data_IF_651418949927
#
_entry.id   IF_651418949927
#
_cell.length_a   1.000
_cell.length_b   1.000
_cell.length_c   1.000
_cell.angle_alpha   90.00
_cell.angle_beta   90.00
_cell.angle_gamma   90.00
#
_symmetry.space_group_name_H-M   'P 1'
#
loop_
_entity.id
_entity.type
_entity.pdbx_description
1 polymer ?
#
# COMPACT_ATOMS: atom_id res chain seq x y z
N UNK A 1 -2.33 -26.91 41.29
CA UNK A 1 -2.68 -27.52 40.24
C UNK A 1 -2.68 -26.50 39.26
N UNK A 2 -2.13 -26.74 37.71
CA UNK A 2 -2.00 -26.62 36.51
C UNK A 2 -2.14 -24.84 36.25
N UNK A 3 -0.79 -24.21 35.66
CA UNK A 3 -0.64 -23.84 34.95
C UNK A 3 -1.44 -23.29 33.48
N UNK A 4 -2.53 -22.26 33.24
CA UNK A 4 -3.14 -22.14 32.22
C UNK A 4 -3.13 -21.19 31.35
N UNK A 5 -1.94 -20.81 30.76
CA UNK A 5 -1.62 -19.85 29.85
C UNK A 5 -3.02 -19.25 29.17
N UNK A 6 -3.70 -18.22 29.94
CA UNK A 6 -4.70 -17.49 29.31
C UNK A 6 -3.99 -15.96 29.09
N UNK A 7 -2.14 -16.37 28.79
CA UNK A 7 -1.33 -14.81 28.32
C UNK A 7 -1.68 -14.87 26.96
N UNK A 8 -2.04 -16.12 25.99
CA UNK A 8 -2.23 -15.59 24.66
C UNK A 8 -3.12 -14.40 24.39
N UNK A 9 -4.29 -13.84 25.23
CA UNK A 9 -5.50 -13.60 24.30
C UNK A 9 -4.85 -11.70 24.37
N UNK A 10 -4.23 -11.78 25.71
CA UNK A 10 -3.54 -10.18 25.58
C UNK A 10 -2.54 -9.39 24.43
N UNK A 11 -1.85 -10.85 24.18
CA UNK A 11 -1.14 -10.33 22.68
C UNK A 11 -1.61 -9.84 21.44
N UNK A 12 -2.82 -10.26 21.30
CA UNK A 12 -3.74 -10.08 20.10
C UNK A 12 -4.21 -8.88 20.14
N UNK A 13 -4.91 -8.15 21.16
CA UNK A 13 -5.38 -6.76 21.45
C UNK A 13 -4.40 -5.86 21.70
N UNK A 14 -2.85 -6.14 21.54
CA UNK A 14 -1.65 -4.94 21.43
C UNK A 14 -1.09 -5.00 20.08
N UNK A 15 -1.57 -6.04 19.07
CA UNK A 15 -1.36 -5.65 17.85
C UNK A 15 -2.49 -5.43 17.36
N UNK A 16 -3.28 -4.96 17.45
CA UNK A 16 -4.87 -4.29 17.20
C UNK A 16 -4.23 -2.39 17.53
N UNK A 17 -3.56 -2.21 18.46
CA UNK A 17 -3.32 -0.77 18.90
C UNK A 17 -2.38 -0.25 18.67
N UNK A 18 -1.60 -1.14 18.12
CA UNK A 18 -0.48 -0.65 17.07
C UNK A 18 -1.31 -0.28 14.98
N UNK A 19 -1.91 -1.40 15.19
CA UNK A 19 -2.80 -0.92 13.46
C UNK A 19 -3.76 -0.19 14.25
N UNK A 20 -4.00 0.84 14.84
CA UNK A 20 -5.03 1.69 14.84
C UNK A 20 -4.22 2.83 14.63
N UNK A 21 -3.14 2.81 15.28
CA UNK A 21 -1.89 3.93 14.76
C UNK A 21 -1.32 3.98 13.42
N UNK A 22 -1.27 2.70 13.04
CA UNK A 22 -1.27 3.00 11.63
C UNK A 22 -2.01 2.51 10.36
N UNK A 23 -3.51 2.21 10.97
CA UNK A 23 -4.48 2.14 9.99
C UNK A 23 -5.15 3.12 9.87
N UNK A 24 -4.69 4.53 10.01
CA UNK A 24 -5.35 6.51 9.46
C UNK A 24 -4.59 6.00 8.58
N UNK A 25 -3.11 5.37 7.98
CA UNK A 25 -2.60 5.61 6.76
C UNK A 25 -3.85 4.66 5.67
N UNK A 26 -4.26 3.36 6.15
CA UNK A 26 -5.21 2.65 4.82
C UNK A 26 -6.40 4.10 4.21
N UNK A 27 -7.09 4.70 5.40
CA UNK A 27 -8.18 4.88 5.09
C UNK A 27 -8.04 6.76 4.23
N UNK A 28 -6.83 7.35 4.61
CA UNK A 28 -6.30 8.89 3.75
C UNK A 28 -5.77 8.49 2.60
N UNK A 29 -5.78 6.90 2.46
CA UNK A 29 -5.15 6.50 1.25
C UNK A 29 -6.43 6.19 -0.02
N UNK A 30 -7.77 6.13 0.52
CA UNK A 30 -9.11 5.97 -0.42
C UNK A 30 -9.71 7.10 -0.97
N UNK A 31 -8.90 8.39 -0.76
CA UNK A 31 -9.70 9.51 -1.23
C UNK A 31 -8.17 9.70 -2.49
N UNK A 32 -7.12 9.40 -1.91
CA UNK A 32 -6.23 9.66 -2.96
C UNK A 32 -6.64 8.93 -4.01
N UNK A 33 -6.27 9.77 -5.14
CA UNK A 33 -6.58 8.65 -6.57
C UNK A 33 -5.42 7.89 -6.88
N UNK A 34 -6.30 6.09 -6.74
CA UNK A 34 -5.28 5.28 -6.86
C UNK A 34 -4.78 5.11 -8.36
N UNK A 35 -3.50 4.93 -8.72
CA UNK A 35 -3.13 5.56 -9.70
C UNK A 35 -2.56 3.83 -10.13
N UNK A 36 -3.52 3.41 -11.07
CA UNK A 36 -2.74 1.93 -11.43
C UNK A 36 -1.94 1.65 -12.64
N UNK A 37 -1.24 1.08 -12.65
CA UNK A 37 -0.17 0.51 -13.64
C UNK A 37 -0.90 0.04 -14.75
N UNK A 38 -1.15 -0.03 -15.72
CA UNK A 38 -1.96 -0.61 -16.69
C UNK A 38 -0.85 -1.49 -17.44
N UNK A 39 0.57 -1.41 -17.26
CA UNK A 39 1.33 -3.13 -17.37
C UNK A 39 1.40 -3.90 -16.28
N UNK A 40 1.36 -4.03 -14.89
CA UNK A 40 1.89 -4.78 -14.32
C UNK A 40 0.30 -4.81 -13.24
N UNK A 41 -0.58 -3.90 -13.44
CA UNK A 41 -2.27 -4.02 -12.46
C UNK A 41 -1.49 -3.27 -10.76
N UNK A 42 -0.13 -3.00 -10.83
CA UNK A 42 -0.06 -2.26 -9.02
C UNK A 42 -0.88 -1.21 -8.94
N UNK A 43 -1.42 -1.21 -8.29
CA UNK A 43 -2.00 0.82 -7.28
C UNK A 43 -0.76 1.23 -6.81
N UNK A 44 -0.87 2.64 -7.32
CA UNK A 44 0.18 3.36 -6.41
C UNK A 44 -0.47 4.39 -5.96
N UNK A 45 -0.28 5.27 -4.62
CA UNK A 45 -0.64 6.29 -4.19
C UNK A 45 -0.63 7.67 -4.74
N UNK A 46 0.78 7.98 -5.70
CA UNK A 46 1.35 8.89 -5.98
C UNK A 46 2.20 9.22 -7.26
N UNK A 47 1.76 9.99 -8.06
CA UNK A 47 2.59 10.07 -9.04
C UNK A 47 3.78 10.19 -8.76
N UNK A 48 4.81 10.26 -7.92
CA UNK A 48 6.37 10.03 -7.77
C UNK A 48 6.16 8.40 -7.94
N UNK A 49 6.19 7.83 -7.23
CA UNK A 49 6.14 6.51 -6.92
C UNK A 49 5.93 5.71 -8.73
N UNK A 50 4.80 6.45 -9.41
CA UNK A 50 4.28 5.73 -10.19
C UNK A 50 6.05 5.96 -11.37
N UNK A 51 5.77 7.32 -10.88
CA UNK A 51 7.26 7.56 -12.04
C UNK A 51 8.75 6.66 -11.97
N UNK A 52 8.86 6.35 -10.49
CA UNK A 52 10.30 5.19 -10.30
C UNK A 52 9.78 4.30 -10.47
N UNK A 53 8.71 3.70 -10.03
CA UNK A 53 7.94 2.06 -10.92
C UNK A 53 8.51 2.00 -12.08
N UNK A 54 7.85 2.75 -12.72
CA UNK A 54 8.25 2.69 -14.58
C UNK A 54 9.31 2.83 -15.27
N UNK A 55 10.43 3.92 -14.35
CA UNK A 55 12.01 4.17 -14.69
C UNK A 55 12.46 2.56 -14.25
N UNK A 56 11.91 2.04 -13.14
CA UNK A 56 13.01 0.97 -12.61
C UNK A 56 12.17 -0.42 -13.08
N UNK A 57 10.64 -0.53 -13.13
CA UNK A 57 10.54 -2.02 -13.88
C UNK A 57 10.18 -2.16 -15.40
N UNK A 58 10.38 -1.13 -15.85
CA UNK A 58 9.53 -0.88 -17.16
C UNK A 58 10.58 0.11 -18.09
N UNK A 59 11.77 0.21 -17.64
CA UNK A 59 12.94 0.87 -18.52
C UNK A 59 12.53 1.31 -20.08
N UNK A 60 11.61 0.41 -20.13
CA UNK A 60 11.85 0.26 -22.15
C UNK A 60 10.16 0.87 -22.45
N UNK A 61 9.47 0.98 -21.63
CA UNK A 61 8.14 1.54 -21.96
C UNK A 61 7.61 2.87 -20.79
N UNK A 62 7.60 4.11 -21.87
CA UNK A 62 7.32 5.20 -20.91
C UNK A 62 6.37 5.18 -20.05
N UNK A 63 6.45 6.77 -19.20
CA UNK A 63 5.44 6.45 -17.91
C UNK A 63 4.48 6.59 -18.47
N UNK A 64 3.96 7.51 -19.81
CA UNK A 64 2.59 7.03 -20.11
C UNK A 64 1.91 5.74 -21.01
N UNK A 65 3.22 4.69 -20.89
CA UNK A 65 2.94 3.37 -21.25
C UNK A 65 2.60 3.19 -20.34
N UNK A 66 2.55 3.22 -19.08
CA UNK A 66 2.38 2.41 -17.98
C UNK A 66 1.44 3.08 -17.31
N UNK A 67 1.04 4.11 -17.41
CA UNK A 67 0.14 5.55 -16.80
C UNK A 67 -0.60 6.10 -17.81
N UNK A 68 -0.90 5.25 -18.41
CA UNK A 68 -1.82 6.73 -19.99
C UNK A 68 -2.78 7.69 -19.42
N UNK A 69 -3.12 7.50 -17.95
CA UNK A 69 -3.96 8.72 -17.61
C UNK A 69 -2.76 10.00 -16.92
N UNK A 70 -1.93 9.97 -17.08
CA UNK A 70 -1.08 11.08 -16.94
C UNK A 70 -0.50 11.82 -17.82
N UNK A 71 -0.95 11.25 -19.24
CA UNK A 71 -0.82 11.91 -20.55
C UNK A 71 -1.26 13.18 -20.61
N UNK A 72 -1.11 14.25 -20.27
CA UNK A 72 -2.44 15.63 -20.32
C UNK A 72 -2.01 15.83 -21.43
#
# INVERSE_FOLDING_TARGET
MGGGNGQKVKTACERNIFSHLVGSQLETNKKAINIQCKVCMQTFISEVKCREHAEAKHPKADLYTCFPHLHK
#
